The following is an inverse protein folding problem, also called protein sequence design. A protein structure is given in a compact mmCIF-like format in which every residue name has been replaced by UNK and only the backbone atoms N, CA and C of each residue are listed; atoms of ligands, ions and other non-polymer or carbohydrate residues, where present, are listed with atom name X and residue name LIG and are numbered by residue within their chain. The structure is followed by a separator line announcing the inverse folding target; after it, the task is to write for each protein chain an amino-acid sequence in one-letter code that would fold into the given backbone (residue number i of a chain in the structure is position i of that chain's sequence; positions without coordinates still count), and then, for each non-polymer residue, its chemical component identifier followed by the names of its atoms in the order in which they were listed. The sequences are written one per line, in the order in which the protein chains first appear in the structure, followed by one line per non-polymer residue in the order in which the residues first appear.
data_IF_814982952058
#
_entry.id   IF_814982952058
#
_cell.length_a   1.000
_cell.length_b   1.000
_cell.length_c   1.000
_cell.angle_alpha   90.00
_cell.angle_beta   90.00
_cell.angle_gamma   90.00
#
_symmetry.space_group_name_H-M   'P 1'
#
loop_
_entity.id
_entity.type
_entity.pdbx_description
1 polymer ?
#
# COMPACT_ATOMS: atom_id res chain seq x y z
N UNK A 1 5.61 -48.50 47.49
CA UNK A 1 5.00 -47.06 47.11
C UNK A 1 6.27 -46.76 45.35
N UNK A 2 5.61 -46.76 44.56
CA UNK A 2 5.88 -46.69 42.98
C UNK A 2 7.02 -45.74 43.13
N UNK A 3 8.14 -46.36 42.19
CA UNK A 3 9.46 -45.65 41.68
C UNK A 3 9.74 -45.04 40.73
N UNK A 4 9.63 -43.81 40.30
CA UNK A 4 9.84 -43.24 38.88
C UNK A 4 10.87 -44.04 38.27
N UNK A 5 10.84 -44.67 37.16
CA UNK A 5 11.17 -45.03 36.45
C UNK A 5 12.63 -44.57 35.34
N UNK A 6 11.76 -43.34 34.94
CA UNK A 6 12.62 -42.24 34.29
C UNK A 6 11.81 -41.22 33.35
N UNK A 7 12.36 -40.30 32.91
CA UNK A 7 11.77 -38.76 31.84
C UNK A 7 12.25 -39.39 30.29
N UNK A 8 10.90 -39.60 29.60
CA UNK A 8 11.40 -39.78 28.40
C UNK A 8 10.64 -37.82 27.73
N UNK A 9 11.01 -37.39 26.81
CA UNK A 9 10.50 -36.41 26.16
C UNK A 9 10.65 -36.72 24.82
N UNK A 10 9.75 -36.09 23.72
CA UNK A 10 9.24 -36.19 22.68
C UNK A 10 9.62 -34.42 21.64
N UNK A 11 10.11 -34.89 20.71
CA UNK A 11 10.05 -33.45 19.90
C UNK A 11 9.05 -33.30 19.05
N UNK A 12 8.88 -33.02 18.16
CA UNK A 12 8.33 -32.91 16.55
C UNK A 12 7.93 -31.63 16.45
N UNK A 13 8.65 -31.27 15.27
CA UNK A 13 9.27 -30.01 13.98
C UNK A 13 8.03 -29.55 13.36
N UNK A 14 7.59 -28.48 14.11
CA UNK A 14 6.34 -27.74 12.71
C UNK A 14 6.47 -26.51 12.62
N UNK A 15 7.81 -25.97 12.06
CA UNK A 15 8.55 -25.07 11.64
C UNK A 15 7.81 -24.64 10.51
N UNK A 16 7.97 -25.96 9.47
CA UNK A 16 7.25 -25.96 7.91
C UNK A 16 6.07 -25.46 7.75
N UNK A 17 5.47 -26.21 8.62
CA UNK A 17 3.87 -25.95 9.00
C UNK A 17 3.91 -24.62 9.36
N UNK A 18 4.30 -23.98 9.97
CA UNK A 18 3.82 -22.79 10.43
C UNK A 18 4.11 -21.69 9.58
N UNK A 19 5.11 -22.18 8.77
CA UNK A 19 5.78 -21.00 7.68
C UNK A 19 4.73 -21.02 6.71
N UNK A 20 4.30 -22.02 6.12
CA UNK A 20 3.46 -22.79 5.19
C UNK A 20 2.12 -21.67 5.25
N UNK A 21 1.59 -21.86 6.98
CA UNK A 21 0.42 -21.00 7.34
C UNK A 21 0.76 -19.45 7.12
N UNK A 22 1.75 -18.91 7.66
CA UNK A 22 2.09 -17.69 7.73
C UNK A 22 1.94 -16.83 5.78
N UNK A 23 2.77 -18.36 5.02
CA UNK A 23 2.85 -17.51 3.86
C UNK A 23 1.25 -17.39 3.17
N UNK A 24 0.73 -18.22 3.40
CA UNK A 24 -0.75 -18.98 2.77
C UNK A 24 -1.84 -17.32 3.53
N UNK A 25 -1.45 -17.00 5.00
CA UNK A 25 -2.01 -16.03 5.46
C UNK A 25 -1.70 -14.81 4.96
N UNK A 26 -0.53 -14.45 4.64
CA UNK A 26 0.03 -13.25 3.81
C UNK A 26 -0.95 -13.05 2.50
N UNK A 27 -0.51 -14.34 1.62
CA UNK A 27 -1.07 -14.07 0.27
C UNK A 27 -2.92 -13.76 0.94
N UNK A 28 -3.45 -14.37 1.30
CA UNK A 28 -4.75 -14.17 1.85
C UNK A 28 -5.44 -12.49 1.88
N UNK A 29 -4.17 -12.22 3.19
CA UNK A 29 -4.76 -10.62 3.05
C UNK A 29 -4.53 -9.87 1.93
N UNK A 30 -3.38 -9.85 1.66
CA UNK A 30 -2.72 -9.36 0.34
C UNK A 30 -4.29 -8.95 -0.88
N UNK A 31 -4.65 -10.40 -1.18
CA UNK A 31 -5.78 -10.72 -2.20
C UNK A 31 -6.85 -9.75 -1.88
N UNK A 32 -7.62 -9.79 0.04
CA UNK A 32 -8.47 -9.43 0.40
C UNK A 32 -7.98 -7.97 -0.07
N UNK A 33 -7.02 -7.20 0.33
CA UNK A 33 -6.95 -6.00 0.08
C UNK A 33 -6.80 -5.60 -1.43
N UNK A 34 -6.08 -6.19 -2.26
CA UNK A 34 -6.39 -6.05 -3.78
C UNK A 34 -7.99 -6.13 -4.52
N UNK A 35 -8.56 -6.87 -3.55
CA UNK A 35 -10.22 -7.23 -4.35
C UNK A 35 -10.80 -5.61 -3.88
N UNK A 36 -10.54 -5.20 -2.17
CA UNK A 36 -11.12 -3.90 -1.93
C UNK A 36 -10.76 -2.69 -2.51
N UNK A 37 -9.23 -2.75 -3.34
CA UNK A 37 -8.60 -1.45 -4.02
C UNK A 37 -9.52 -1.10 -4.83
N UNK A 38 -9.75 -2.36 -5.75
CA UNK A 38 -10.35 -2.75 -7.14
C UNK A 38 -11.73 -2.47 -7.01
N UNK A 39 -12.64 -2.30 -6.07
CA UNK A 39 -14.13 -1.88 -5.90
C UNK A 39 -14.25 -1.23 -5.65
N UNK A 40 -13.43 -0.07 -4.66
CA UNK A 40 -13.14 1.31 -4.30
C UNK A 40 -12.85 2.52 -5.04
N UNK A 41 -11.93 2.37 -5.61
CA UNK A 41 -10.94 2.85 -6.22
C UNK A 41 -10.96 3.45 -7.76
N UNK A 42 -11.64 4.29 -8.53
CA UNK A 42 -11.49 5.17 -9.77
C UNK A 42 -12.96 4.75 -10.08
N UNK A 43 -14.15 5.08 -9.40
CA UNK A 43 -15.52 5.22 -9.54
C UNK A 43 -15.66 6.59 -9.96
N UNK A 44 -14.84 7.22 -9.99
CA UNK A 44 -15.26 8.62 -10.11
C UNK A 44 -13.87 9.33 -11.08
N UNK A 45 -14.10 10.62 -11.47
CA UNK A 45 -12.73 11.01 -13.05
C UNK A 45 -12.00 12.17 -12.01
N UNK A 46 -12.88 12.42 -10.34
CA UNK A 46 -12.23 13.46 -9.65
C UNK A 46 -11.34 12.84 -8.80
N UNK A 47 -10.18 13.67 -9.22
CA UNK A 47 -8.75 12.58 -8.89
C UNK A 47 -8.50 13.19 -7.40
N UNK A 48 -8.85 14.55 -6.96
CA UNK A 48 -9.04 14.27 -4.99
C UNK A 48 -10.03 12.98 -4.28
N UNK A 49 -10.69 12.97 -5.29
CA UNK A 49 -11.53 11.95 -4.49
C UNK A 49 -11.16 10.03 -4.66
N UNK A 50 -10.49 10.31 -5.87
CA UNK A 50 -9.54 9.03 -6.13
C UNK A 50 -8.47 8.70 -5.59
N UNK A 51 -7.28 10.23 -4.87
CA UNK A 51 -6.40 9.96 -3.81
C UNK A 51 -6.70 9.54 -2.74
N UNK A 52 -8.13 9.86 -2.43
CA UNK A 52 -8.43 9.50 -0.81
C UNK A 52 -8.83 8.41 -0.46
N UNK A 53 -9.42 7.90 -1.80
CA UNK A 53 -10.14 6.48 -1.88
C UNK A 53 -9.10 5.39 -1.75
N UNK A 54 -7.72 5.89 -2.00
CA UNK A 54 -6.22 5.21 -2.28
C UNK A 54 -5.96 4.88 -0.98
N UNK A 55 -5.96 6.60 -0.20
CA UNK A 55 -5.51 6.12 0.95
C UNK A 55 -6.21 5.22 2.19
N UNK A 56 -7.52 5.78 1.72
CA UNK A 56 -8.04 5.01 2.35
C UNK A 56 -8.07 3.33 2.65
N UNK A 57 -7.69 3.16 1.58
CA UNK A 57 -6.96 1.19 1.59
C UNK A 57 -5.84 0.87 1.74
N UNK A 58 -4.48 2.09 1.77
CA UNK A 58 -3.29 1.85 2.11
C UNK A 58 -3.05 2.09 3.34
N UNK A 59 -3.80 2.86 3.95
CA UNK A 59 -3.70 3.10 5.38
C UNK A 59 -3.60 2.25 6.02
N UNK A 60 -4.58 1.35 6.56
CA UNK A 60 -5.48 0.51 7.73
C UNK A 60 -4.52 -1.13 7.25
N UNK A 61 -4.41 -1.11 5.93
CA UNK A 61 -3.49 -2.42 5.28
C UNK A 61 -1.93 -2.54 5.05
N UNK A 62 -1.01 -1.54 4.63
CA UNK A 62 -0.01 -1.09 4.14
C UNK A 62 0.94 -0.01 5.21
N UNK A 63 0.20 1.28 5.44
CA UNK A 63 1.45 1.78 6.30
C UNK A 63 0.96 2.96 7.48
N UNK A 64 1.41 3.29 8.20
CA UNK A 64 0.96 3.71 9.35
C UNK A 64 0.73 5.41 8.60
N UNK A 65 1.36 6.25 7.66
CA UNK A 65 1.11 7.38 6.83
C UNK A 65 1.70 7.48 5.55
N UNK A 66 0.16 7.97 4.52
CA UNK A 66 0.28 8.05 3.00
C UNK A 66 -0.12 9.48 2.58
N UNK A 67 0.50 10.10 1.81
CA UNK A 67 0.10 11.44 0.94
C UNK A 67 -0.06 11.41 -0.36
N UNK A 68 -0.87 11.75 -0.91
CA UNK A 68 -0.56 11.89 -2.82
C UNK A 68 -0.66 13.08 -3.17
N UNK A 69 0.59 13.80 -3.73
CA UNK A 69 0.81 14.82 -4.76
C UNK A 69 0.64 14.52 -6.32
N UNK A 70 0.22 15.60 -6.76
CA UNK A 70 -0.24 15.48 -8.00
C UNK A 70 0.54 16.53 -8.65
N UNK A 71 0.96 16.75 -10.25
CA UNK A 71 1.24 18.00 -10.44
C UNK A 71 0.19 18.64 -10.85
N UNK A 72 0.23 20.19 -10.72
CA UNK A 72 -0.65 21.53 -10.70
C UNK A 72 -1.61 21.35 -11.68
N UNK A 73 -0.51 20.71 -12.82
CA UNK A 73 -1.76 20.76 -14.32
C UNK A 73 -2.70 19.57 -14.88
N UNK A 74 -1.90 18.75 -13.96
CA UNK A 74 -3.00 17.42 -13.89
C UNK A 74 -4.89 17.93 -12.96
N UNK A 75 -4.78 19.28 -11.99
CA UNK A 75 -5.87 19.51 -11.53
C UNK A 75 -6.39 20.98 -11.83
N UNK A 76 -5.65 21.56 -13.26
CA UNK A 76 -5.61 22.77 -13.92
C UNK A 76 -6.31 21.90 -14.88
N UNK A 77 -6.98 20.74 -15.34
CA UNK A 77 -6.70 19.86 -17.00
C UNK A 77 -5.69 20.66 -17.74
N UNK A 78 -4.91 21.14 -17.69
CA UNK A 78 -3.75 21.46 -18.65
C UNK A 78 -2.76 20.04 -18.68
N UNK A 79 -3.17 19.06 -18.90
CA UNK A 79 -2.72 17.64 -19.09
C UNK A 79 -1.62 17.77 -20.24
N UNK A 80 0.21 17.86 -19.35
CA UNK A 80 0.87 17.54 -21.04
C UNK A 80 0.47 16.41 -21.49
N UNK A 81 1.07 16.19 -22.93
CA UNK A 81 0.97 14.77 -23.20
C UNK A 81 1.72 13.76 -22.72
N UNK A 82 0.77 12.87 -22.53
CA UNK A 82 1.56 11.65 -21.89
C UNK A 82 2.85 10.83 -22.37
N UNK A 83 3.86 11.30 -21.14
CA UNK A 83 5.24 11.11 -21.90
C UNK A 83 6.02 12.36 -21.68
N UNK A 84 5.72 14.02 -21.48
CA UNK A 84 6.12 14.68 -20.76
C UNK A 84 7.00 14.86 -19.64
N UNK A 85 6.35 14.28 -18.21
CA UNK A 85 6.86 13.74 -17.23
C UNK A 85 7.82 13.25 -16.79
N UNK A 86 7.87 11.84 -17.88
CA UNK A 86 9.37 10.87 -18.46
C UNK A 86 10.69 12.14 -18.35
N UNK A 87 11.81 11.74 -18.10
CA UNK A 87 12.80 12.32 -18.26
C UNK A 87 13.15 12.40 -19.77
N UNK A 88 12.87 13.43 -20.37
CA UNK A 88 13.64 12.92 -21.87
C UNK A 88 14.80 13.09 -21.95
N UNK A 89 15.54 12.31 -22.01
CA UNK A 89 16.88 12.56 -22.34
C UNK A 89 17.48 13.47 -23.80
N UNK A 90 16.86 14.65 -23.45
CA UNK A 90 17.80 15.74 -24.55
C UNK A 90 17.44 16.96 -23.68
N UNK A 91 18.36 17.54 -24.15
CA UNK A 91 18.33 19.35 -23.34
C UNK A 91 17.15 20.23 -23.67
N UNK A 92 16.52 20.39 -22.64
CA UNK A 92 15.93 21.57 -22.30
C UNK A 92 15.03 22.13 -21.28
N UNK A 93 15.45 22.59 -20.78
CA UNK A 93 14.73 23.94 -18.97
C UNK A 93 13.88 22.90 -18.71
N UNK A 94 14.83 23.15 -17.77
CA UNK A 94 14.77 23.64 -16.62
C UNK A 94 12.87 23.99 -15.71
N UNK A 95 11.92 22.80 -16.33
CA UNK A 95 10.35 22.72 -15.98
C UNK A 95 10.32 21.36 -14.46
N UNK A 96 10.38 22.53 -13.36
CA UNK A 96 9.96 22.13 -12.30
C UNK A 96 8.73 22.20 -12.10
N UNK A 97 7.93 20.97 -12.39
CA UNK A 97 6.70 20.72 -12.14
C UNK A 97 6.12 20.89 -10.82
N UNK A 98 5.51 22.11 -10.62
CA UNK A 98 5.20 22.14 -9.37
C UNK A 98 3.52 20.84 -8.95
N UNK A 99 4.22 20.40 -7.68
CA UNK A 99 3.61 19.39 -7.20
C UNK A 99 2.62 19.80 -6.13
N UNK A 100 1.47 19.74 -5.93
CA UNK A 100 0.66 19.95 -4.99
C UNK A 100 0.01 18.74 -3.92
N UNK A 101 0.14 18.74 -2.97
CA UNK A 101 -0.78 17.46 -2.28
C UNK A 101 -2.26 17.55 -2.41
N UNK A 102 -2.84 16.66 -2.51
CA UNK A 102 -4.26 16.68 -2.63
C UNK A 102 -4.82 15.52 -1.85
N UNK A 103 -4.16 14.91 -1.23
CA UNK A 103 -4.84 13.80 0.38
C UNK A 103 -3.68 13.57 0.71
N UNK A 104 -3.85 13.16 2.30
CA UNK A 104 -3.29 12.80 3.37
C UNK A 104 -3.71 11.96 4.20
N UNK A 105 -3.43 10.60 4.82
CA UNK A 105 -4.11 9.95 5.63
C UNK A 105 -3.10 9.29 6.51
N UNK A 106 -3.11 9.18 8.07
CA UNK A 106 -3.09 8.31 9.22
C UNK A 106 -3.14 7.97 9.62
N UNK A 107 -2.34 6.22 10.14
CA UNK A 107 -3.45 5.50 11.00
C UNK A 107 -3.56 5.95 12.27
N UNK A 108 -2.76 7.41 12.66
CA UNK A 108 -3.04 7.77 14.11
C UNK A 108 -3.63 9.05 13.90
N UNK A 109 -5.35 8.74 14.95
CA UNK A 109 -5.89 10.22 14.66
C UNK A 109 -5.20 11.68 14.63
N UNK A 110 -5.49 12.41 14.27
CA UNK A 110 -4.71 13.73 14.50
C UNK A 110 -5.37 14.14 16.03
N UNK A 111 -4.20 14.49 16.80
CA UNK A 111 -4.18 15.03 17.88
C UNK A 111 -4.84 16.70 18.59
#
# INVERSE_FOLDING_TARGET
AGRPVGVAGLATDVTRRHIAAREAASARRNLALLNEASARIGNSLDLETTARELLDVAVPGFCDLATVDLYQGLLTGEEAAPGSWAPAHRESAGGSAELRRVAHASAVADA
#
